data_IF_388028726853
#
_entry.id   IF_388028726853
#
_cell.length_a   1.000
_cell.length_b   1.000
_cell.length_c   1.000
_cell.angle_alpha   90.00
_cell.angle_beta   90.00
_cell.angle_gamma   90.00
#
_symmetry.space_group_name_H-M   'P 1'
#
loop_
_entity.id
_entity.type
_entity.pdbx_description
1 polymer ?
#
# COMPACT_ATOMS: atom_id res chain seq x y z
N UNK A 1 -10.53 -14.19 -13.31
CA UNK A 1 -9.70 -13.60 -12.21
C UNK A 1 -8.34 -13.61 -11.67
N UNK A 2 -7.61 -12.94 -11.58
CA UNK A 2 -6.14 -13.20 -10.74
C UNK A 2 -6.28 -13.50 -9.20
N UNK A 3 -5.20 -14.42 -8.57
CA UNK A 3 -5.28 -14.75 -7.19
C UNK A 3 -5.28 -13.48 -6.37
N UNK A 4 -4.73 -12.13 -7.22
CA UNK A 4 -4.82 -10.70 -6.71
C UNK A 4 -6.25 -10.04 -6.30
N UNK A 5 -6.80 -10.36 -7.45
CA UNK A 5 -7.77 -9.79 -7.60
C UNK A 5 -9.40 -10.37 -6.71
N UNK A 6 -9.09 -11.37 -6.61
CA UNK A 6 -9.61 -12.17 -5.59
C UNK A 6 -9.49 -11.79 -4.23
N UNK A 7 -8.00 -11.84 -3.72
CA UNK A 7 -8.12 -11.67 -2.69
C UNK A 7 -8.42 -9.14 -2.65
N UNK A 8 -8.77 -8.32 -3.68
CA UNK A 8 -8.83 -7.26 -3.38
C UNK A 8 -10.58 -7.32 -3.67
N UNK A 9 -11.11 -8.29 -3.74
CA UNK A 9 -13.01 -8.73 -4.13
C UNK A 9 -12.83 -8.94 -2.79
N UNK A 10 -12.36 -9.51 -1.94
CA UNK A 10 -11.80 -9.95 -0.43
C UNK A 10 -11.62 -8.79 0.83
N UNK A 11 -10.47 -8.32 0.73
CA UNK A 11 -10.32 -6.95 1.59
C UNK A 11 -11.54 -5.65 1.21
N UNK A 12 -11.73 -5.94 0.00
CA UNK A 12 -12.83 -4.39 -0.17
C UNK A 12 -14.23 -5.04 0.71
N UNK A 13 -14.58 -6.37 0.61
CA UNK A 13 -15.82 -6.43 1.32
C UNK A 13 -15.23 -6.52 3.22
N UNK A 14 -14.13 -6.57 3.10
CA UNK A 14 -13.99 -6.61 4.71
C UNK A 14 -13.64 -5.40 5.50
N UNK A 15 -13.58 -4.19 4.48
CA UNK A 15 -13.66 -2.82 4.83
C UNK A 15 -14.67 -2.29 5.56
N UNK A 16 -15.92 -2.55 4.85
CA UNK A 16 -17.64 -1.68 5.81
C UNK A 16 -17.11 -2.60 7.16
N UNK A 17 -16.58 -3.29 7.60
CA UNK A 17 -16.35 -4.15 8.44
C UNK A 17 -15.57 -3.84 9.60
N UNK A 18 -14.52 -3.41 8.96
CA UNK A 18 -12.91 -2.94 9.62
C UNK A 18 -13.37 -1.68 10.18
N UNK A 19 -13.90 -0.81 9.55
CA UNK A 19 -13.93 1.02 9.04
C UNK A 19 -14.64 1.30 10.83
N UNK A 20 -15.64 0.82 11.21
CA UNK A 20 -16.02 1.41 12.65
C UNK A 20 -15.40 1.07 13.65
N UNK A 21 -14.95 -0.11 13.52
CA UNK A 21 -13.89 -0.84 14.74
C UNK A 21 -12.52 -0.25 14.93
N UNK A 22 -11.91 -0.18 13.80
CA UNK A 22 -10.34 0.27 13.53
C UNK A 22 -10.41 2.10 13.12
N UNK A 23 -11.46 2.40 12.42
CA UNK A 23 -11.06 3.97 11.89
C UNK A 23 -10.02 3.63 10.60
N UNK A 24 -10.15 4.79 10.16
CA UNK A 24 -9.57 5.36 8.58
C UNK A 24 -7.81 5.26 8.91
N UNK A 25 -7.10 5.78 10.27
CA UNK A 25 -6.03 5.83 9.92
C UNK A 25 -5.73 4.29 10.71
N UNK A 26 -5.99 3.86 11.33
CA UNK A 26 -5.75 2.05 11.54
C UNK A 26 -5.39 1.17 10.86
N UNK A 27 -6.61 1.34 9.26
CA UNK A 27 -6.55 0.85 8.70
C UNK A 27 -5.40 0.83 7.68
N UNK A 28 -5.56 2.06 6.98
CA UNK A 28 -4.15 2.59 6.57
C UNK A 28 -2.80 2.31 6.52
N UNK A 29 -2.45 2.18 8.39
CA UNK A 29 -1.59 1.64 9.02
C UNK A 29 -0.88 -0.01 8.76
N UNK A 30 -2.29 -0.92 8.70
CA UNK A 30 -2.69 -1.97 8.42
C UNK A 30 -2.58 -2.31 7.21
N UNK A 31 -2.59 -1.16 5.67
CA UNK A 31 -2.01 -1.10 4.18
C UNK A 31 -0.60 -1.36 4.16
N UNK A 32 0.03 -0.12 5.06
CA UNK A 32 1.48 -0.01 4.74
C UNK A 32 2.41 -0.88 5.33
N UNK A 33 1.75 -1.74 6.85
CA UNK A 33 2.66 -2.70 7.35
C UNK A 33 2.04 -4.20 6.33
N UNK A 34 1.27 -4.42 5.66
CA UNK A 34 0.96 -5.40 4.71
C UNK A 34 1.80 -4.87 3.07
N UNK A 35 2.23 -3.95 2.91
CA UNK A 35 3.12 -3.58 1.84
C UNK A 35 3.95 -3.94 2.37
N UNK A 36 5.05 -3.50 3.30
CA UNK A 36 6.03 -3.92 3.63
C UNK A 36 6.17 -5.67 4.25
N UNK A 37 4.98 -6.64 4.49
CA UNK A 37 5.59 -7.67 5.02
C UNK A 37 5.39 -8.45 3.54
N UNK A 38 5.02 -7.63 2.48
CA UNK A 38 4.37 -8.03 0.98
C UNK A 38 5.67 -8.35 0.45
N UNK A 39 6.67 -7.39 0.37
CA UNK A 39 7.86 -6.74 -0.01
C UNK A 39 8.72 -7.91 0.49
N UNK A 40 8.33 -7.89 2.20
CA UNK A 40 9.74 -8.90 2.21
C UNK A 40 9.15 -10.08 2.11
N UNK A 41 7.96 -10.50 1.89
CA UNK A 41 7.48 -12.64 1.53
C UNK A 41 8.55 -12.45 0.14
N UNK A 42 8.23 -11.32 -0.68
CA UNK A 42 8.84 -11.90 -2.13
C UNK A 42 10.78 -12.02 -2.06
N UNK A 43 11.55 -11.20 -1.60
CA UNK A 43 12.48 -10.63 -0.75
C UNK A 43 13.05 -11.93 -0.73
N UNK A 44 12.80 -12.41 0.54
CA UNK A 44 13.20 -13.77 1.43
C UNK A 44 12.89 -15.13 0.29
N UNK A 45 11.85 -15.12 -0.44
CA UNK A 45 11.53 -16.32 -1.50
C UNK A 45 12.65 -16.62 -2.14
N UNK A 46 13.09 -15.31 -2.82
CA UNK A 46 14.76 -15.68 -3.79
C UNK A 46 15.94 -16.79 -2.90
N UNK A 47 15.80 -16.71 -1.36
CA UNK A 47 16.63 -17.48 -0.59
C UNK A 47 15.84 -18.77 -0.51
N UNK A 48 15.13 -18.94 -0.81
CA UNK A 48 13.97 -20.64 -0.52
C UNK A 48 13.26 -20.50 -1.31
N UNK A 49 13.74 -20.70 -2.40
CA UNK A 49 12.50 -21.22 -4.16
C UNK A 49 11.37 -22.08 -3.64
N UNK A 50 11.71 -22.58 -2.78
CA UNK A 50 10.41 -24.08 -2.50
C UNK A 50 9.43 -23.56 -1.55
N UNK A 51 9.72 -22.38 -1.14
CA UNK A 51 8.95 -21.83 0.20
C UNK A 51 7.18 -20.88 -0.84
N UNK A 52 7.10 -21.75 -1.89
CA UNK A 52 6.12 -21.01 -2.19
C UNK A 52 4.73 -20.26 -2.14
N UNK A 53 4.93 -20.47 -0.39
CA UNK A 53 3.76 -20.00 0.56
C UNK A 53 4.20 -18.33 0.60
N UNK A 54 5.24 -18.00 0.80
CA UNK A 54 5.74 -16.74 0.19
C UNK A 54 5.65 -15.79 -0.82
N UNK A 55 5.29 -16.46 -1.73
CA UNK A 55 4.91 -15.63 -3.27
C UNK A 55 3.34 -15.48 -3.03
N UNK A 56 2.58 -16.48 -2.99
CA UNK A 56 0.81 -16.93 -2.70
C UNK A 56 0.75 -15.61 -1.42
N UNK A 57 1.37 -15.92 -0.40
CA UNK A 57 0.89 -15.25 0.69
C UNK A 57 1.20 -13.42 0.26
N UNK A 58 2.56 -13.04 -0.62
CA UNK A 58 2.54 -11.68 -0.65
C UNK A 58 1.42 -11.25 -1.71
N UNK A 59 1.26 -11.74 -2.41
CA UNK A 59 -0.51 -12.13 -3.42
C UNK A 59 -1.43 -11.54 -2.78
N UNK A 60 -2.06 -12.51 -1.60
CA UNK A 60 -2.63 -12.75 -1.13
C UNK A 60 -2.90 -11.16 -0.25
N UNK A 61 -1.78 -11.07 0.13
CA UNK A 61 -1.44 -9.25 0.86
C UNK A 61 -1.86 -7.85 -0.19
N UNK A 62 -2.15 -8.48 -1.25
CA UNK A 62 -2.41 -7.42 -2.33
C UNK A 62 -3.74 -6.64 -1.82
N UNK A 63 -4.69 -7.12 -1.96
CA UNK A 63 -5.76 -6.78 -1.66
C UNK A 63 -5.93 -5.97 -0.56
N UNK A 64 -5.44 -6.19 0.62
CA UNK A 64 -5.05 -5.33 1.61
C UNK A 64 -4.30 -4.40 1.55
N UNK A 65 -3.43 -4.16 0.68
CA UNK A 65 -2.36 -3.06 0.33
C UNK A 65 -3.29 -1.75 -0.70
N UNK A 66 -4.06 -2.96 -2.12
CA UNK A 66 -4.70 -1.83 -2.51
C UNK A 66 -5.78 -1.06 -1.56
N UNK A 67 -6.78 -1.67 -0.98
CA UNK A 67 -8.02 -0.92 -0.81
C UNK A 67 -7.90 -0.41 0.52
N UNK A 68 -6.90 -0.93 1.57
CA UNK A 68 -6.70 0.02 3.06
C UNK A 68 -6.10 1.22 2.99
N UNK A 69 -4.95 1.24 1.37
CA UNK A 69 -4.73 2.93 0.97
C UNK A 69 -5.26 3.71 0.07
N UNK A 70 -5.57 2.84 -1.49
CA UNK A 70 -5.98 3.61 -2.70
C UNK A 70 -7.85 3.73 -1.70
N UNK A 71 -8.32 2.78 -1.78
CA UNK A 71 -9.99 2.82 -1.36
C UNK A 71 -10.53 3.37 -0.16
N UNK A 72 -9.36 3.41 0.59
CA UNK A 72 -9.96 3.14 2.10
C UNK A 72 -9.37 5.43 2.15
N UNK A 73 -8.22 5.51 1.66
CA UNK A 73 -7.69 6.81 0.83
C UNK A 73 -8.60 7.72 0.47
N UNK A 74 -9.76 7.23 -0.56
CA UNK A 74 -10.55 7.93 -1.43
C UNK A 74 -11.30 8.22 -0.62
N UNK A 75 -11.99 7.00 0.32
CA UNK A 75 -13.10 7.52 1.27
C UNK A 75 -12.87 8.34 2.57
N UNK A 76 -11.90 8.43 2.61
CA UNK A 76 -11.43 9.61 3.82
C UNK A 76 -11.47 10.87 3.05
N UNK A 77 -10.54 10.78 2.12
CA UNK A 77 -10.51 12.49 1.37
C UNK A 77 -12.27 12.53 0.80
N UNK A 78 -13.37 11.74 0.40
CA UNK A 78 -14.14 12.02 0.29
C UNK A 78 -15.29 12.42 1.55
N UNK A 79 -15.07 11.41 2.57
CA UNK A 79 -15.40 12.36 3.70
C UNK A 79 -14.99 13.63 4.26
N UNK A 80 -13.82 14.09 4.12
CA UNK A 80 -13.25 15.16 4.74
C UNK A 80 -13.94 16.43 3.99
N UNK A 81 -13.71 16.41 2.44
CA UNK A 81 -13.95 17.04 1.20
C UNK A 81 -15.87 17.62 1.25
N UNK A 82 -16.79 16.86 1.39
CA UNK A 82 -17.89 17.21 1.73
C UNK A 82 -18.63 16.97 -0.15
N UNK A 83 -19.74 17.05 0.08
CA UNK A 83 -20.53 16.60 -1.40
C UNK A 83 -19.81 17.51 -2.47
N UNK A 84 -19.91 18.91 -2.01
CA UNK A 84 -19.79 19.50 -2.94
C UNK A 84 -18.54 19.88 -4.33
N UNK A 85 -17.52 19.16 -3.17
CA UNK A 85 -15.39 19.37 -3.51
C UNK A 85 -15.75 17.13 -3.50
N UNK A 86 -16.28 16.55 -3.67
CA UNK A 86 -15.73 15.23 -3.29
C UNK A 86 -15.14 15.12 -4.83
N UNK A 87 -16.02 15.37 -6.09
CA UNK A 87 -14.93 14.79 -6.80
C UNK A 87 -13.78 15.73 -7.68
N UNK A 88 -13.65 16.46 -7.53
CA UNK A 88 -12.31 17.28 -7.30
C UNK A 88 -11.62 16.88 -6.15
N UNK A 89 -11.42 16.67 -5.07
CA UNK A 89 -11.15 15.78 -4.60
C UNK A 89 -10.45 14.32 -4.51
N UNK A 90 -11.49 13.62 -4.98
CA UNK A 90 -11.03 12.53 -5.50
C UNK A 90 -9.67 12.65 -6.57
N UNK A 91 -10.56 13.46 -7.85
CA UNK A 91 -9.58 13.78 -8.65
C UNK A 91 -8.20 14.15 -8.84
N UNK A 92 -7.82 14.83 -7.64
CA UNK A 92 -6.68 15.51 -6.98
C UNK A 92 -5.92 14.51 -6.27
N UNK A 93 -6.61 13.29 -5.34
CA UNK A 93 -6.21 12.44 -4.88
C UNK A 93 -6.03 10.87 -5.99
N UNK A 94 -5.96 11.11 -7.37
CA UNK A 94 -5.86 9.90 -8.26
C UNK A 94 -4.83 10.84 -8.94
N UNK A 95 -4.72 12.04 -9.02
CA UNK A 95 -3.42 12.60 -9.66
C UNK A 95 -1.80 11.78 -9.12
N UNK A 96 -2.02 12.78 -7.55
CA UNK A 96 -1.12 12.25 -6.69
C UNK A 96 -0.65 11.02 -6.12
N UNK A 97 -1.94 10.00 -6.60
CA UNK A 97 -1.53 8.45 -6.23
C UNK A 97 -1.50 7.37 -7.45
N UNK A 98 -1.92 7.79 -8.47
CA UNK A 98 -1.96 7.25 -9.87
C UNK A 98 -0.80 8.09 -10.77
N UNK A 99 -1.21 8.99 -10.73
CA UNK A 99 -0.43 10.12 -11.72
C UNK A 99 0.99 10.23 -11.24
N UNK A 100 1.61 11.60 -10.78
CA UNK A 100 2.39 11.60 -10.00
C UNK A 100 3.68 10.52 -9.06
N UNK A 101 2.62 10.04 -7.97
CA UNK A 101 3.38 8.46 -7.40
C UNK A 101 3.70 7.71 -8.19
N UNK A 102 2.80 7.30 -8.99
CA UNK A 102 2.86 6.11 -9.90
C UNK A 102 4.30 6.42 -10.81
N UNK A 103 4.35 8.00 -11.19
CA UNK A 103 5.81 7.88 -12.15
C UNK A 103 6.95 8.18 -11.38
N UNK A 104 7.17 8.64 -9.97
CA UNK A 104 7.95 8.55 -9.00
C UNK A 104 8.78 7.44 -8.70
N UNK A 105 7.25 6.31 -8.51
CA UNK A 105 7.64 5.09 -8.35
C UNK A 105 8.53 4.11 -9.21
N UNK A 106 7.80 4.25 -10.48
CA UNK A 106 8.31 3.50 -11.49
C UNK A 106 9.76 3.98 -11.92
N UNK A 107 9.79 5.29 -12.33
CA UNK A 107 11.61 5.69 -12.54
C UNK A 107 12.17 5.20 -11.16
N UNK A 108 11.76 5.34 -9.79
CA UNK A 108 12.64 4.77 -8.62
C UNK A 108 12.98 3.62 -9.10
N UNK A 109 12.09 2.85 -9.44
CA UNK A 109 11.98 1.25 -9.40
C UNK A 109 13.03 0.83 -10.83
N UNK A 110 12.98 1.54 -11.49
CA UNK A 110 13.79 1.53 -12.48
C UNK A 110 15.70 1.34 -12.21
N UNK A 111 15.65 2.55 -11.49
CA UNK A 111 16.79 2.90 -10.61
C UNK A 111 17.73 1.95 -9.95
N UNK A 112 16.74 1.38 -8.86
CA UNK A 112 16.51 0.36 -7.84
C UNK A 112 17.12 -1.08 -9.11
N UNK A 113 16.34 -1.28 -10.07
CA UNK A 113 16.21 -2.28 -10.61
C UNK A 113 17.57 -2.91 -11.69
N UNK A 114 18.58 -1.27 -11.83
CA UNK A 114 19.67 -0.79 -12.87
C UNK A 114 20.64 -0.96 -11.62
N UNK A 115 20.35 -0.80 -10.38
CA UNK A 115 22.06 -0.53 -9.37
C UNK A 115 22.32 -1.72 -8.57
N UNK A 116 20.81 -3.18 -8.96
CA UNK A 116 21.29 -4.38 -8.36
C UNK A 116 20.57 -5.80 -9.15
N UNK A 117 21.33 -5.11 -10.51
CA UNK A 117 21.46 -5.53 -11.90
C UNK A 117 23.21 -5.70 -12.40
N UNK A 118 23.99 -7.17 -12.45
CA UNK A 118 24.97 -7.44 -12.38
C UNK A 118 25.36 -6.57 -13.77
N UNK A 119 26.33 -6.46 -14.14
CA UNK A 119 27.07 -6.13 -15.85
C UNK A 119 26.20 -7.44 -16.99
N UNK A 120 26.46 -8.60 -16.32
CA UNK A 120 25.63 -10.08 -16.81
C UNK A 120 24.67 -10.12 -17.16
N UNK A 121 23.66 -9.32 -16.71
CA UNK A 121 22.40 -8.84 -16.36
C UNK A 121 21.43 -10.01 -15.32
N UNK A 122 22.31 -10.51 -14.35
CA UNK A 122 21.87 -11.18 -12.99
C UNK A 122 21.32 -10.01 -12.06
N UNK A 123 19.94 -9.78 -11.87
CA UNK A 123 19.15 -9.88 -11.03
C UNK A 123 19.45 -10.03 -9.31
N UNK A 124 20.01 -8.72 -8.57
CA UNK A 124 19.55 -9.38 -6.85
C UNK A 124 18.48 -8.91 -6.65
N UNK A 125 17.46 -9.97 -7.11
CA UNK A 125 15.82 -9.92 -5.96
C UNK A 125 15.93 -9.59 -4.93
N UNK A 126 16.27 -10.06 -4.03
CA UNK A 126 16.55 -9.60 -3.09
C UNK A 126 16.97 -8.73 -2.12
N UNK A 127 17.28 -7.80 -3.00
CA UNK A 127 17.73 -6.55 -2.77
C UNK A 127 16.64 -5.59 -3.57
N UNK A 128 16.51 -5.87 -4.47
CA UNK A 128 15.15 -4.81 -5.25
C UNK A 128 13.97 -5.22 -4.55
N UNK A 129 13.54 -6.15 -3.91
CA UNK A 129 12.37 -6.30 -3.21
C UNK A 129 12.62 -5.44 -1.63
N UNK A 130 13.27 -5.25 -1.11
CA UNK A 130 14.18 -5.30 0.01
C UNK A 130 13.63 -3.37 0.12
N UNK A 131 14.49 -2.88 -1.10
CA UNK A 131 14.53 -1.50 -0.79
C UNK A 131 12.82 -0.46 -0.64
N UNK A 132 11.72 -1.11 -1.73
CA UNK A 132 10.30 -1.27 -1.11
C UNK A 132 9.66 -1.50 -0.03
N UNK A 133 10.16 -2.49 0.84
CA UNK A 133 9.68 -3.29 1.94
C UNK A 133 10.23 -2.24 2.77
N UNK A 134 11.88 -1.73 3.14
CA UNK A 134 12.55 -1.12 4.12
C UNK A 134 11.18 0.53 4.19
N UNK A 135 11.18 0.92 2.81
CA UNK A 135 10.29 2.37 2.46
C UNK A 135 8.88 2.46 2.84
N UNK A 136 8.08 1.13 2.50
CA UNK A 136 6.63 0.89 3.05
C UNK A 136 6.86 1.15 4.37
N UNK A 137 7.59 0.29 5.71
CA UNK A 137 7.97 0.35 6.90
C UNK A 137 8.50 1.72 7.69
N UNK A 138 9.32 2.18 6.70
CA UNK A 138 9.51 3.99 6.88
C UNK A 138 8.51 5.25 7.30
N UNK A 139 7.47 4.75 5.63
CA UNK A 139 5.88 5.37 5.74
C UNK A 139 5.56 5.29 6.71
N UNK A 140 5.36 4.45 7.58
CA UNK A 140 4.24 4.33 8.71
C UNK A 140 4.52 5.50 9.65
N UNK A 141 6.18 5.20 10.57
CA UNK A 141 6.36 6.59 11.72
C UNK A 141 6.11 7.50 10.85
N UNK A 142 6.58 8.05 9.38
CA UNK A 142 5.85 9.41 8.91
C UNK A 142 4.34 9.73 9.15
N UNK A 143 3.85 8.64 8.30
CA UNK A 143 2.16 8.75 8.11
C UNK A 143 1.62 8.73 10.28
N UNK A 144 2.10 8.09 11.28
CA UNK A 144 1.80 8.25 12.16
C UNK A 144 2.16 10.28 12.64
N UNK A 145 3.25 10.36 12.37
CA UNK A 145 3.89 11.66 13.02
C UNK A 145 3.17 12.88 12.00
N UNK A 146 2.31 12.78 10.91
CA UNK A 146 1.49 13.83 9.90
C UNK A 146 0.13 13.35 10.09
N UNK A 147 -0.13 12.32 10.39
CA UNK A 147 -1.84 12.16 9.76
C UNK A 147 -2.74 12.64 11.30
N UNK A 148 -3.15 13.26 11.11
CA UNK A 148 -4.23 13.94 11.61
C UNK A 148 -5.66 13.79 11.68
N UNK A 149 -6.50 13.11 12.14
CA UNK A 149 -7.53 12.63 12.19
C UNK A 149 -9.08 13.50 13.31
N UNK A 150 -9.25 14.65 12.42
CA UNK A 150 -10.03 15.21 13.25
C UNK A 150 -11.61 14.99 13.95
N UNK A 151 -11.64 13.64 12.81
CA UNK A 151 -13.16 13.23 13.02
C UNK A 151 -13.19 12.44 14.32
N UNK A 152 -12.31 12.29 15.24
CA UNK A 152 -11.74 11.63 16.30
C UNK A 152 -12.28 12.65 17.66
N UNK A 153 -12.07 14.04 17.01
CA UNK A 153 -11.91 14.96 18.23
C UNK A 153 -13.27 15.55 18.66
N UNK A 154 -14.51 15.26 17.75
CA UNK A 154 -16.00 15.50 17.62
C UNK A 154 -16.91 14.56 18.44
N UNK A 155 -16.39 13.80 19.28
CA UNK A 155 -16.89 12.48 20.13
C UNK A 155 -17.13 12.73 21.22
N UNK A 156 -16.24 13.65 21.87
CA UNK A 156 -15.75 14.31 23.00
C UNK A 156 -15.87 15.23 23.68
N UNK A 157 -16.52 16.35 22.84
CA UNK A 157 -17.27 17.92 23.27
C UNK A 157 -18.57 17.87 23.34
#
# INVERSE_FOLDING_TARGET
MTLGQVSEVGFLLLLPVLLPFLGAKRIMILGMAAWAARFALFAYFHEQPTATWMVLGGILLHGMCYDFIFVMGRMYVDKAAGDSLRASAQGLHAVFTLGAGMFVGSWLSGVVAQNYTSAAGVHDWKSIWLVPAIMSAALIPIFLALFRDKSAEDTHA
#
